data_IF_296008159361
#
_entry.id   IF_296008159361
#
_cell.length_a   1.000
_cell.length_b   1.000
_cell.length_c   1.000
_cell.angle_alpha   90.00
_cell.angle_beta   90.00
_cell.angle_gamma   90.00
#
_symmetry.space_group_name_H-M   'P 1'
#
loop_
_entity.id
_entity.type
_entity.pdbx_description
1 polymer ?
#
# COMPACT_ATOMS: atom_id res chain seq x y z
N UNK A 1 -13.91 -21.74 -4.47
CA UNK A 1 -14.42 -20.85 -4.82
C UNK A 1 -13.16 -20.19 -4.23
N UNK A 2 -12.78 -20.53 -2.83
CA UNK A 2 -11.89 -19.73 -1.50
C UNK A 2 -10.37 -18.88 -1.98
N UNK A 3 -9.88 -20.30 -3.09
CA UNK A 3 -8.89 -19.89 -3.60
C UNK A 3 -8.47 -18.56 -4.84
N UNK A 4 -9.87 -18.97 -5.78
CA UNK A 4 -9.97 -18.17 -6.88
C UNK A 4 -10.07 -16.81 -5.96
N UNK A 5 -11.16 -16.69 -5.30
CA UNK A 5 -11.15 -15.27 -4.50
C UNK A 5 -9.98 -14.49 -3.79
N UNK A 6 -8.97 -15.69 -3.27
CA UNK A 6 -7.52 -15.30 -2.74
C UNK A 6 -6.64 -14.87 -3.97
N UNK A 7 -6.65 -15.61 -4.75
CA UNK A 7 -5.91 -15.34 -5.78
C UNK A 7 -5.93 -13.54 -6.55
N UNK A 8 -7.32 -13.16 -6.57
CA UNK A 8 -8.23 -11.75 -7.31
C UNK A 8 -7.83 -11.11 -6.06
N UNK A 9 -7.78 -11.47 -4.89
CA UNK A 9 -7.31 -10.53 -3.56
C UNK A 9 -5.79 -9.87 -3.50
N UNK A 10 -5.27 -10.89 -4.09
CA UNK A 10 -3.47 -11.06 -3.86
C UNK A 10 -3.42 -10.15 -5.71
N UNK A 11 -3.95 -9.97 -6.51
CA UNK A 11 -3.67 -9.49 -7.49
C UNK A 11 -4.15 -7.67 -6.99
N UNK A 12 -5.03 -7.81 -6.70
CA UNK A 12 -5.79 -6.30 -6.20
C UNK A 12 -4.91 -5.09 -5.21
N UNK A 13 -4.22 -6.42 -4.45
CA UNK A 13 -3.07 -5.36 -3.54
C UNK A 13 -1.82 -4.95 -4.39
N UNK A 14 -1.65 -5.93 -5.35
CA UNK A 14 -0.75 -5.05 -6.15
C UNK A 14 -1.39 -4.30 -7.04
N UNK A 15 -2.07 -4.04 -7.13
CA UNK A 15 -2.82 -3.05 -8.23
C UNK A 15 -2.84 -1.45 -7.20
N UNK A 16 -3.48 -2.21 -5.89
CA UNK A 16 -3.63 -0.90 -4.76
C UNK A 16 -2.51 -0.13 -4.52
N UNK A 17 -0.99 -1.08 -4.55
CA UNK A 17 0.18 -0.55 -4.19
C UNK A 17 0.84 0.19 -5.58
N UNK A 18 0.50 -0.07 -6.54
CA UNK A 18 0.84 0.78 -8.04
C UNK A 18 0.13 1.75 -8.20
N UNK A 19 -0.73 1.72 -7.91
CA UNK A 19 -1.90 3.21 -7.60
C UNK A 19 -1.28 3.71 -6.51
N UNK A 20 -1.08 3.73 -4.93
CA UNK A 20 -0.35 4.18 -4.12
C UNK A 20 0.85 4.97 -4.32
N UNK A 21 1.48 4.07 -5.45
CA UNK A 21 3.13 4.70 -5.85
C UNK A 21 3.14 5.78 -6.89
N UNK A 22 1.97 5.90 -7.72
CA UNK A 22 1.17 6.38 -8.47
C UNK A 22 0.57 7.92 -7.93
N UNK A 23 0.36 7.66 -7.04
CA UNK A 23 -0.47 8.84 -6.09
C UNK A 23 0.12 9.54 -5.40
N UNK A 24 1.79 8.86 -5.25
CA UNK A 24 2.61 9.24 -4.46
C UNK A 24 3.46 10.40 -5.47
N UNK A 25 3.77 10.19 -6.80
CA UNK A 25 5.05 10.50 -7.57
C UNK A 25 3.66 11.98 -8.40
N UNK A 26 2.03 11.73 -8.85
CA UNK A 26 1.59 12.48 -9.71
C UNK A 26 0.62 13.34 -8.27
N UNK A 27 0.54 12.86 -7.33
CA UNK A 27 -0.32 13.48 -6.29
C UNK A 27 0.10 14.87 -5.75
N UNK A 28 1.54 14.94 -6.06
CA UNK A 28 2.42 16.46 -5.42
C UNK A 28 2.19 17.56 -6.63
N UNK A 29 1.16 17.09 -8.01
CA UNK A 29 1.25 17.77 -9.37
C UNK A 29 0.00 18.26 -9.45
N UNK A 30 -1.11 18.01 -8.45
CA UNK A 30 -2.74 18.47 -8.50
C UNK A 30 -3.10 19.79 -9.45
N UNK A 31 -1.78 20.47 -8.58
CA UNK A 31 -1.96 21.84 -8.99
C UNK A 31 -1.82 22.26 -10.57
N UNK A 32 -1.29 21.49 -11.17
CA UNK A 32 -0.86 21.50 -12.65
C UNK A 32 -1.64 20.71 -13.40
N UNK A 33 -2.55 20.00 -12.94
CA UNK A 33 -3.62 19.61 -13.17
C UNK A 33 -4.90 20.58 -12.82
N UNK A 34 -5.15 21.61 -12.52
CA UNK A 34 -6.05 22.49 -12.43
C UNK A 34 -6.76 22.39 -11.37
N UNK A 35 -6.65 21.18 -10.37
CA UNK A 35 -7.01 20.96 -9.09
C UNK A 35 -6.77 22.06 -8.08
N UNK A 36 -7.46 22.49 -7.20
CA UNK A 36 -7.44 23.46 -5.72
C UNK A 36 -6.87 22.44 -4.79
N UNK A 37 -7.34 21.51 -4.99
CA UNK A 37 -6.86 20.20 -3.07
C UNK A 37 -6.59 18.98 -4.15
N UNK A 38 -5.91 18.24 -3.16
CA UNK A 38 -5.31 16.69 -3.48
C UNK A 38 -6.79 15.94 -3.76
N UNK A 39 -7.58 16.58 -2.54
CA UNK A 39 -9.01 15.19 -2.58
C UNK A 39 -10.00 15.80 -3.43
N UNK A 40 -10.04 17.06 -4.33
CA UNK A 40 -10.42 17.00 -5.39
C UNK A 40 -10.23 15.94 -6.64
N UNK A 41 -8.82 16.37 -7.13
CA UNK A 41 -7.94 15.33 -8.16
C UNK A 41 -8.54 14.22 -7.81
N UNK A 42 -8.44 13.50 -6.95
CA UNK A 42 -8.26 11.73 -6.79
C UNK A 42 -9.99 11.62 -6.65
N UNK A 43 -10.67 12.26 -6.24
CA UNK A 43 -12.10 12.17 -6.58
C UNK A 43 -12.41 12.18 -7.89
N UNK A 44 -11.77 13.14 -8.62
CA UNK A 44 -12.32 12.80 -10.04
C UNK A 44 -11.22 11.73 -10.81
N UNK A 45 -10.33 11.16 -10.53
CA UNK A 45 -9.46 10.57 -11.51
C UNK A 45 -9.48 8.87 -10.89
N UNK A 46 -9.80 8.98 -9.54
CA UNK A 46 -9.43 7.39 -9.05
C UNK A 46 -11.34 6.74 -8.74
N UNK A 47 -11.77 7.52 -8.67
CA UNK A 47 -13.00 6.35 -8.06
C UNK A 47 -13.39 6.04 -6.60
N UNK A 48 -12.53 6.71 -5.88
CA UNK A 48 -11.84 6.28 -4.83
C UNK A 48 -12.03 7.85 -3.53
N UNK A 49 -12.18 7.35 -2.00
CA UNK A 49 -12.36 8.55 -1.37
C UNK A 49 -11.40 8.98 -1.05
N UNK A 50 -11.23 10.35 -0.65
CA UNK A 50 -9.59 11.04 -0.70
C UNK A 50 -9.13 10.54 0.19
N UNK A 51 -9.37 9.70 1.41
CA UNK A 51 -8.93 9.30 2.50
C UNK A 51 -8.63 7.73 2.01
N UNK A 52 -9.19 7.08 1.67
CA UNK A 52 -8.49 5.88 0.71
C UNK A 52 -7.28 6.14 -0.17
N UNK A 53 -7.68 7.24 -0.85
CA UNK A 53 -5.88 7.62 -1.79
C UNK A 53 -5.07 7.63 -1.23
N UNK A 54 -5.34 8.71 0.35
CA UNK A 54 -4.31 9.43 1.32
C UNK A 54 -3.47 7.92 2.10
N UNK A 55 -4.37 7.20 2.55
CA UNK A 55 -3.94 6.35 2.99
C UNK A 55 -2.89 5.29 2.20
N UNK A 56 -3.54 5.30 0.85
CA UNK A 56 -2.87 4.14 0.00
C UNK A 56 -1.70 4.70 -0.35
N UNK A 57 -1.31 5.86 -0.79
CA UNK A 57 -0.57 7.06 -1.10
C UNK A 57 0.43 6.97 0.03
N UNK A 58 0.18 7.36 1.72
CA UNK A 58 0.98 7.34 2.86
C UNK A 58 1.78 5.61 3.01
N UNK A 59 0.88 4.22 2.85
CA UNK A 59 1.42 3.12 2.34
C UNK A 59 2.89 2.97 1.90
N UNK A 60 2.39 3.40 0.12
CA UNK A 60 3.39 3.28 -1.04
C UNK A 60 4.78 4.48 -0.44
N UNK A 61 4.34 5.63 -0.12
CA UNK A 61 5.53 6.07 0.51
C UNK A 61 6.41 5.61 1.54
N UNK A 62 5.70 4.63 3.11
CA UNK A 62 6.54 4.17 3.56
C UNK A 62 7.76 3.03 2.93
N UNK A 63 6.88 2.05 2.26
CA UNK A 63 7.27 1.11 1.47
C UNK A 63 8.58 1.75 0.31
N UNK A 64 8.64 2.43 0.58
CA UNK A 64 10.15 3.25 -0.70
C UNK A 64 11.35 2.96 0.46
N UNK A 65 11.52 3.25 1.49
CA UNK A 65 11.96 2.72 2.57
C UNK A 65 12.58 1.44 3.38
N UNK A 66 11.26 0.71 2.80
CA UNK A 66 10.98 -0.80 3.40
C UNK A 66 10.82 -1.92 2.22
N UNK A 67 12.13 -2.36 1.56
CA UNK A 67 11.35 -2.97 0.34
C UNK A 67 11.36 -4.56 0.78
N UNK A 68 11.43 -5.35 2.08
CA UNK A 68 11.50 -6.56 2.50
C UNK A 68 9.94 -6.53 2.81
N UNK A 69 9.03 -5.28 3.17
CA UNK A 69 8.15 -5.55 3.65
C UNK A 69 7.27 -5.05 2.28
N UNK A 70 7.86 -4.11 1.22
CA UNK A 70 7.12 -4.21 0.07
C UNK A 70 7.14 -5.65 -0.91
N UNK A 71 8.03 -6.59 -0.48
CA UNK A 71 8.24 -7.85 -0.78
C UNK A 71 7.55 -8.62 -0.42
N UNK A 72 7.51 -8.73 0.48
CA UNK A 72 6.35 -9.99 1.09
C UNK A 72 4.95 -9.17 0.78
N UNK A 73 4.19 -8.12 0.74
CA UNK A 73 2.99 -7.63 0.29
C UNK A 73 2.94 -8.12 -0.97
N UNK A 74 3.78 -7.62 -1.67
CA UNK A 74 3.76 -7.77 -3.57
C UNK A 74 3.51 -9.68 -3.57
N UNK A 75 4.44 -10.63 -2.15
CA UNK A 75 4.18 -12.13 -2.56
C UNK A 75 2.86 -12.26 -1.70
N UNK A 76 2.33 -11.81 -1.68
CA UNK A 76 1.53 -12.36 -0.49
C UNK A 76 1.85 -12.63 0.87
N UNK A 77 2.97 -13.13 1.40
CA UNK A 77 3.20 -13.43 2.26
C UNK A 77 2.46 -12.49 3.91
N UNK A 78 2.36 -11.28 3.42
CA UNK A 78 1.35 -10.07 4.37
C UNK A 78 0.26 -9.30 3.60
N UNK A 79 -1.03 -9.60 4.42
CA UNK A 79 -2.09 -8.31 3.58
C UNK A 79 -1.50 -6.99 4.01
N UNK A 80 -2.66 -6.36 3.18
CA UNK A 80 -2.25 -4.91 3.44
C UNK A 80 -2.30 -4.21 4.66
N UNK A 81 -3.53 -4.39 5.46
CA UNK A 81 -3.23 -4.20 6.91
C UNK A 81 -2.32 -4.22 7.72
N UNK A 82 -1.84 -5.50 7.48
CA UNK A 82 -0.52 -6.21 8.05
C UNK A 82 0.68 -5.22 7.41
N UNK A 83 0.65 -4.76 6.44
CA UNK A 83 1.40 -3.84 5.88
C UNK A 83 1.70 -2.62 6.43
N UNK A 84 0.18 -2.07 6.51
CA UNK A 84 0.01 -0.91 7.14
C UNK A 84 0.63 -0.73 8.97
N UNK A 85 0.46 -1.85 9.37
CA UNK A 85 0.63 -1.79 10.98
C UNK A 85 2.31 -1.86 10.82
N UNK A 86 3.01 -2.70 10.32
CA UNK A 86 4.45 -2.91 10.60
C UNK A 86 5.06 -1.38 9.56
N UNK A 87 4.20 -0.82 8.82
CA UNK A 87 5.20 0.14 8.02
C UNK A 87 4.81 1.88 8.98
N UNK A 88 4.02 1.39 10.23
CA UNK A 88 3.72 2.51 11.28
C UNK A 88 4.37 2.26 12.19
N UNK A 89 4.46 1.09 12.52
CA UNK A 89 5.33 0.76 13.99
C UNK A 89 6.64 -0.02 14.12
N UNK A 90 7.36 0.17 12.69
CA UNK A 90 8.97 -0.51 12.16
C UNK A 90 9.78 0.62 11.96
N UNK A 91 10.66 0.98 12.15
CA UNK A 91 11.88 1.59 11.54
C UNK A 91 12.19 0.51 10.48
N UNK A 92 13.04 0.73 9.21
CA UNK A 92 13.64 -0.15 8.11
C UNK A 92 14.64 -1.14 8.54
N UNK A 93 15.66 -0.82 10.07
CA UNK A 93 16.17 -1.62 10.72
C UNK A 93 16.03 -2.62 10.81
N UNK A 94 14.51 -2.72 11.35
CA UNK A 94 14.05 -4.03 11.83
C UNK A 94 12.92 -4.47 11.15
N UNK A 95 13.51 -4.50 9.63
CA UNK A 95 12.33 -5.18 8.86
C UNK A 95 12.39 -6.87 9.16
N UNK A 96 14.13 -7.70 8.32
CA UNK A 96 13.95 -8.68 8.46
C UNK A 96 13.57 -9.56 9.70
N UNK A 97 13.73 -8.66 10.45
CA UNK A 97 13.26 -9.37 12.60
C UNK A 97 11.67 -9.40 12.26
N UNK A 98 10.77 -8.58 11.71
CA UNK A 98 9.70 -8.06 12.00
C UNK A 98 8.93 -9.21 11.24
N UNK A 99 9.59 -9.26 9.86
CA UNK A 99 8.79 -10.33 9.18
C UNK A 99 9.19 -11.87 8.88
N UNK A 100 10.28 -12.14 10.02
CA UNK A 100 10.08 -13.51 10.22
C UNK A 100 9.58 -13.61 11.32
N UNK A 101 9.17 -13.17 12.24
CA UNK A 101 8.28 -13.20 13.30
C UNK A 101 6.68 -13.10 12.48
N UNK A 102 6.29 -12.61 12.06
CA UNK A 102 5.13 -12.35 11.20
C UNK A 102 4.92 -13.72 10.75
N UNK A 103 5.98 -14.01 9.80
CA UNK A 103 5.92 -16.04 9.02
C UNK A 103 5.51 -16.86 10.29
N UNK A 104 5.96 -16.74 11.07
CA UNK A 104 6.09 -17.66 12.86
C UNK A 104 4.20 -17.65 13.35
N UNK A 105 3.59 -16.53 12.94
CA UNK A 105 2.12 -16.00 13.49
C UNK A 105 1.37 -16.53 12.59
N UNK A 106 1.53 -16.65 11.53
CA UNK A 106 0.28 -16.76 10.14
C UNK A 106 0.05 -18.09 10.52
N UNK A 107 -1.45 -18.39 11.09
CA UNK A 107 -1.95 -19.45 11.01
C UNK A 107 -2.50 -19.75 9.35
N UNK A 108 -1.80 -21.14 8.48
CA UNK A 108 -2.64 -21.48 7.51
C UNK A 108 -3.61 -21.93 7.27
#
# INVERSE_FOLDING_TARGET
>A
MDAELARLARASVRDRLALGEALHRLGRRFREFGFRTFAMYVRERVSQSARWCGDTRALARRLEERPAQREALVRGHIGWSMAELLARHSRPEDEAELLDAVGSMTVR
#
